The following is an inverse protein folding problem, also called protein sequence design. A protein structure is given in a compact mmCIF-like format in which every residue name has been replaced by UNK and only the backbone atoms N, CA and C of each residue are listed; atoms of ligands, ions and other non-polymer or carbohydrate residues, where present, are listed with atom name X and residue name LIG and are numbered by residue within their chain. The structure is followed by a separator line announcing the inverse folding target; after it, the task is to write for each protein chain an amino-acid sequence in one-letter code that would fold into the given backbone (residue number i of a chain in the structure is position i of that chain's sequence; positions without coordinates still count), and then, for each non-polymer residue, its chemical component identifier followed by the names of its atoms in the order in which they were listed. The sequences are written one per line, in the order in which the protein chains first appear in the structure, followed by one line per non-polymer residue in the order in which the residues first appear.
data_IF_382336547715
#
_entry.id   IF_382336547715
#
_cell.length_a   1.000
_cell.length_b   1.000
_cell.length_c   1.000
_cell.angle_alpha   90.00
_cell.angle_beta   90.00
_cell.angle_gamma   90.00
#
_symmetry.space_group_name_H-M   'P 1'
#
loop_
_entity.id
_entity.type
_entity.pdbx_description
1 polymer ?
#
# COMPACT_ATOMS: atom_id res chain seq x y z
N UNK A 1 65.03 -63.96 33.57
CA UNK A 1 65.37 -63.51 32.24
C UNK A 1 64.13 -63.18 31.95
N UNK A 2 64.20 -62.00 31.48
CA UNK A 2 63.34 -61.17 31.32
C UNK A 2 63.10 -60.87 29.65
N UNK A 3 61.87 -60.73 28.87
CA UNK A 3 61.76 -59.92 27.71
C UNK A 3 60.46 -59.53 27.70
N UNK A 4 60.78 -58.16 27.56
CA UNK A 4 60.05 -57.14 27.50
C UNK A 4 59.45 -57.18 25.79
N UNK A 5 58.77 -57.27 25.12
CA UNK A 5 58.40 -56.83 24.01
C UNK A 5 57.84 -55.57 23.53
N UNK A 6 58.62 -55.09 22.89
CA UNK A 6 58.37 -53.22 22.67
C UNK A 6 56.99 -53.17 21.86
N UNK A 7 56.51 -52.20 22.36
CA UNK A 7 55.38 -51.20 21.90
C UNK A 7 55.88 -50.84 20.33
N UNK A 8 55.84 -51.15 19.18
CA UNK A 8 56.33 -49.98 18.47
C UNK A 8 54.99 -48.78 18.02
N UNK A 9 55.32 -48.01 18.78
CA UNK A 9 53.88 -47.04 18.40
C UNK A 9 54.69 -46.68 16.36
N UNK A 10 52.95 -46.82 16.02
CA UNK A 10 53.03 -46.45 14.71
C UNK A 10 52.98 -44.49 14.85
N UNK A 11 53.61 -44.09 14.68
CA UNK A 11 53.36 -42.29 14.57
C UNK A 11 52.43 -42.34 12.54
N UNK A 12 50.99 -42.03 12.96
CA UNK A 12 50.51 -41.53 11.70
C UNK A 12 50.76 -40.21 11.99
N UNK A 13 51.60 -39.68 10.61
CA UNK A 13 52.00 -38.24 10.36
C UNK A 13 50.65 -37.79 9.86
N UNK A 14 49.48 -37.25 10.05
CA UNK A 14 49.04 -36.95 9.88
C UNK A 14 49.27 -35.61 8.60
N UNK A 15 49.32 -35.60 7.51
CA UNK A 15 50.35 -34.68 6.66
C UNK A 15 48.95 -33.44 6.66
N UNK A 16 48.96 -32.62 7.58
CA UNK A 16 48.04 -31.11 7.04
C UNK A 16 48.32 -31.05 5.62
N UNK A 17 47.16 -31.23 4.81
CA UNK A 17 47.25 -30.86 3.59
C UNK A 17 47.28 -29.21 4.10
N UNK A 18 47.96 -28.58 3.78
CA UNK A 18 47.72 -26.63 3.54
C UNK A 18 46.48 -26.68 2.57
N UNK A 19 45.44 -25.47 3.20
CA UNK A 19 44.72 -25.47 2.36
C UNK A 19 45.24 -25.24 0.63
N UNK A 20 45.22 -24.92 -0.06
CA UNK A 20 45.55 -24.37 -1.39
C UNK A 20 45.24 -23.32 -1.42
N UNK A 21 46.02 -22.13 -1.64
CA UNK A 21 45.38 -20.48 -1.62
C UNK A 21 44.20 -20.41 -2.59
N UNK A 22 43.73 -20.92 -3.33
CA UNK A 22 42.43 -20.83 -4.23
C UNK A 22 41.70 -21.08 -3.68
N UNK A 23 41.67 -21.65 -2.18
CA UNK A 23 40.30 -22.18 -1.55
C UNK A 23 39.62 -20.94 -0.63
N UNK A 24 41.03 -20.32 -0.34
CA UNK A 24 41.14 -19.19 0.89
C UNK A 24 39.85 -17.86 -0.26
N UNK A 25 40.96 -17.77 -1.44
CA UNK A 25 40.71 -16.73 -2.03
C UNK A 25 39.20 -16.25 -2.69
N UNK A 26 38.82 -17.83 -2.58
CA UNK A 26 37.28 -18.42 -3.28
C UNK A 26 35.80 -17.65 -1.91
N UNK A 27 36.74 -18.40 -0.97
CA UNK A 27 35.81 -17.54 0.30
C UNK A 27 36.00 -16.01 0.90
N UNK A 28 37.20 -15.42 0.62
CA UNK A 28 36.70 -14.18 0.20
C UNK A 28 36.03 -13.34 -0.88
N UNK A 29 36.01 -14.01 -1.85
CA UNK A 29 35.16 -13.63 -3.21
C UNK A 29 33.52 -14.20 -2.67
N UNK A 30 33.67 -15.24 -2.09
CA UNK A 30 31.78 -15.16 -1.35
C UNK A 30 31.46 -15.00 -0.32
N UNK A 31 32.15 -14.63 0.62
CA UNK A 31 31.76 -13.36 1.70
C UNK A 31 31.55 -11.94 1.26
N UNK A 32 32.65 -11.33 0.48
CA UNK A 32 31.55 -10.16 0.06
C UNK A 32 30.74 -10.21 -0.80
N UNK A 33 30.56 -11.13 -1.51
CA UNK A 33 29.47 -11.42 -2.45
C UNK A 33 28.02 -11.65 -1.01
N UNK A 34 27.69 -12.51 -0.30
CA UNK A 34 26.93 -12.19 0.81
C UNK A 34 26.94 -10.96 1.31
N UNK A 35 27.80 -10.56 1.74
CA UNK A 35 28.11 -8.90 2.07
C UNK A 35 27.10 -8.01 1.34
N UNK A 36 27.38 -7.67 0.42
CA UNK A 36 26.77 -7.49 -0.84
C UNK A 36 25.58 -7.37 -1.20
N UNK A 37 24.76 -8.71 -1.02
CA UNK A 37 23.68 -9.36 -1.31
C UNK A 37 22.87 -9.08 -0.25
N UNK A 38 23.33 -8.95 1.06
CA UNK A 38 22.70 -9.02 2.59
C UNK A 38 22.24 -7.77 2.71
N UNK A 39 22.71 -6.51 2.51
CA UNK A 39 23.20 -5.24 2.72
C UNK A 39 21.54 -4.72 1.59
N UNK A 40 22.39 -5.52 0.05
CA UNK A 40 20.76 -5.05 -0.80
C UNK A 40 19.79 -5.70 -0.67
N UNK A 41 19.61 -6.87 -0.03
CA UNK A 41 18.37 -8.12 0.50
C UNK A 41 17.42 -7.22 1.72
N UNK A 42 18.12 -6.57 3.03
CA UNK A 42 17.77 -5.87 3.81
C UNK A 42 17.15 -4.79 3.58
N UNK A 43 17.55 -3.53 2.43
CA UNK A 43 17.10 -2.30 1.61
C UNK A 43 15.85 -2.57 1.08
N UNK A 44 16.29 -4.05 0.00
CA UNK A 44 14.52 -4.09 -0.41
C UNK A 44 13.73 -4.68 0.35
N UNK A 45 13.77 -5.40 1.40
CA UNK A 45 12.81 -5.94 2.53
C UNK A 45 12.36 -4.85 3.21
N UNK A 46 13.13 -3.49 4.00
CA UNK A 46 12.86 -2.58 3.80
C UNK A 46 11.33 -1.31 2.80
N UNK A 47 12.21 -1.54 1.53
CA UNK A 47 11.29 -0.65 0.78
C UNK A 47 10.07 -1.41 0.52
N UNK A 48 9.91 -3.23 0.41
CA UNK A 48 8.76 -3.38 0.43
C UNK A 48 7.61 -3.24 1.38
N UNK A 49 8.36 -3.28 2.29
CA UNK A 49 7.47 -3.06 4.02
C UNK A 49 6.86 -1.43 4.09
N UNK A 50 8.00 -0.30 3.31
CA UNK A 50 7.09 0.87 3.07
C UNK A 50 5.80 0.69 1.78
N UNK A 51 6.33 -0.28 0.68
CA UNK A 51 5.57 0.13 -0.44
C UNK A 51 3.95 -0.33 -0.20
N UNK A 52 4.02 -1.76 0.68
CA UNK A 52 2.52 -2.32 1.34
C UNK A 52 1.91 -1.34 2.21
N UNK A 53 2.39 -0.45 2.69
CA UNK A 53 1.74 0.79 3.65
C UNK A 53 1.29 1.98 2.88
N UNK A 54 2.24 2.73 1.66
CA UNK A 54 1.25 2.97 0.79
C UNK A 54 0.47 3.04 0.11
N UNK A 55 0.28 1.99 -0.46
CA UNK A 55 -0.84 0.74 -1.19
C UNK A 55 -1.50 0.56 -0.53
N UNK A 56 -1.94 0.69 0.65
CA UNK A 56 -3.14 0.56 1.59
C UNK A 56 -3.78 1.99 2.03
N UNK A 57 -3.09 2.59 1.64
CA UNK A 57 -3.48 4.32 1.81
C UNK A 57 -3.82 4.65 0.56
N UNK A 58 -3.28 4.52 -0.67
CA UNK A 58 -3.77 4.55 -1.60
C UNK A 58 -5.50 4.14 -2.47
N UNK A 59 -5.56 2.84 -1.65
CA UNK A 59 -7.15 2.05 -1.88
C UNK A 59 -7.88 2.43 -0.80
N UNK A 60 -7.34 3.43 0.32
CA UNK A 60 -8.54 4.21 1.39
C UNK A 60 -9.00 5.30 0.37
N UNK A 61 -7.95 6.12 0.20
CA UNK A 61 -7.80 7.01 -0.26
C UNK A 61 -8.80 7.47 -1.77
N UNK A 62 -8.39 6.32 -2.48
CA UNK A 62 -9.32 6.00 -3.60
C UNK A 62 -10.70 5.80 -3.25
N UNK A 63 -10.92 5.21 -2.13
CA UNK A 63 -12.83 5.02 -1.95
C UNK A 63 -13.21 6.16 -1.56
N UNK A 64 -12.48 6.83 -0.94
CA UNK A 64 -13.10 8.11 -0.39
C UNK A 64 -13.06 9.01 -1.51
N UNK A 65 -12.40 8.82 -2.61
CA UNK A 65 -12.78 10.02 -3.61
C UNK A 65 -13.81 9.72 -4.31
N UNK A 66 -14.19 8.16 -4.70
CA UNK A 66 -15.32 7.54 -5.34
C UNK A 66 -16.75 7.97 -4.62
N UNK A 67 -16.64 7.79 -3.53
CA UNK A 67 -17.96 8.40 -2.56
C UNK A 67 -18.02 10.03 -2.53
N UNK A 68 -17.00 10.79 -2.70
CA UNK A 68 -17.22 11.94 -2.82
C UNK A 68 -17.41 12.73 -4.28
N UNK A 69 -17.47 11.58 -4.71
CA UNK A 69 -17.51 11.99 -6.55
C UNK A 69 -18.95 11.40 -6.85
N UNK A 70 -19.77 10.37 -5.91
CA UNK A 70 -20.75 9.87 -6.40
C UNK A 70 -21.86 11.61 -5.75
N UNK A 71 -21.06 11.47 -4.28
CA UNK A 71 -22.39 12.41 -3.92
C UNK A 71 -21.71 13.80 -4.60
N UNK A 72 -21.37 14.28 -5.27
CA UNK A 72 -21.08 15.91 -6.29
C UNK A 72 -21.87 15.80 -7.46
N UNK A 73 -21.86 14.26 -7.99
CA UNK A 73 -23.03 14.22 -9.38
C UNK A 73 -24.51 14.17 -8.67
N UNK A 74 -24.64 14.32 -7.20
CA UNK A 74 -26.07 14.32 -7.02
C UNK A 74 -26.60 15.32 -6.56
N UNK A 75 -25.18 16.24 -5.95
CA UNK A 75 -25.85 17.48 -5.60
C UNK A 75 -25.62 18.23 -7.28
N UNK A 76 -24.92 18.22 -8.27
CA UNK A 76 -24.71 18.73 -9.43
C UNK A 76 -26.74 18.53 -10.05
N UNK A 77 -27.19 17.23 -9.77
CA UNK A 77 -28.38 17.20 -10.55
C UNK A 77 -29.70 18.10 -9.96
N UNK A 78 -29.31 18.22 -8.33
CA UNK A 78 -30.04 18.98 -7.06
C UNK A 78 -30.12 20.49 -7.38
N UNK A 79 -28.93 20.94 -8.04
CA UNK A 79 -28.42 22.35 -8.32
C UNK A 79 -29.26 22.43 -9.31
N UNK A 80 -29.05 21.31 -10.72
CA UNK A 80 -30.14 21.35 -11.98
C UNK A 80 -31.72 21.85 -11.77
N UNK A 81 -31.91 20.71 -10.80
CA UNK A 81 -33.84 20.80 -10.80
C UNK A 81 -34.14 22.19 -9.70
N UNK A 82 -33.26 22.55 -8.81
CA UNK A 82 -33.37 24.12 -7.87
C UNK A 82 -33.81 25.39 -8.81
N UNK A 83 -32.36 24.74 -9.76
CA UNK A 83 -32.64 26.55 -11.21
C UNK A 83 -34.08 26.06 -11.83
N UNK A 84 -34.71 25.20 -12.33
CA UNK A 84 -35.92 25.16 -12.74
C UNK A 84 -37.00 26.49 -12.56
N UNK A 85 -37.28 27.04 -14.07
CA UNK A 85 -38.78 27.87 -13.64
C UNK A 85 -39.76 27.19 -12.80
N UNK A 86 -39.55 25.81 -12.38
CA UNK A 86 -41.53 25.00 -11.97
C UNK A 86 -41.09 25.69 -10.57
N UNK A 87 -39.48 25.21 -9.66
CA UNK A 87 -39.26 25.77 -8.43
C UNK A 87 -38.91 27.07 -8.08
N UNK A 88 -39.02 27.97 -8.81
CA UNK A 88 -39.27 29.13 -8.79
C UNK A 88 -40.75 30.22 -8.50
N UNK A 89 -41.47 29.18 -9.49
CA UNK A 89 -42.68 29.38 -9.73
C UNK A 89 -43.08 28.72 -8.56
N UNK A 90 -43.09 27.66 -8.19
CA UNK A 90 -43.39 27.10 -6.20
C UNK A 90 -42.83 28.15 -5.45
N UNK A 91 -41.94 28.58 -5.50
CA UNK A 91 -41.17 29.87 -4.00
C UNK A 91 -42.28 30.74 -4.28
N UNK A 92 -42.79 31.69 -5.41
CA UNK A 92 -43.16 32.93 -5.66
C UNK A 92 -44.47 32.41 -5.62
N UNK A 93 -44.88 30.84 -5.53
CA UNK A 93 -46.79 31.19 -5.00
C UNK A 93 -46.17 30.90 -3.27
N UNK A 94 -45.33 30.04 -2.35
CA UNK A 94 -45.61 30.20 -1.22
C UNK A 94 -45.31 31.05 -0.53
N UNK A 95 -44.40 31.67 -1.12
CA UNK A 95 -43.37 33.46 -0.41
C UNK A 95 -44.23 34.52 -0.32
N UNK A 96 -44.31 34.60 -1.69
CA UNK A 96 -44.82 35.66 -2.33
C UNK A 96 -46.53 35.97 -2.60
N UNK A 97 -47.13 34.46 -2.55
CA UNK A 97 -48.49 34.69 -2.78
C UNK A 97 -48.83 35.10 -4.44
N UNK A 98 -47.73 34.73 -5.26
CA UNK A 98 -48.10 35.43 -6.97
C UNK A 98 -49.21 34.30 -7.21
N UNK A 99 -49.37 34.36 -8.13
CA UNK A 99 -50.18 33.26 -9.06
C UNK A 99 -49.56 33.53 -10.30
N UNK A 100 -50.19 32.91 -10.91
CA UNK A 100 -49.61 32.62 -12.58
C UNK A 100 -50.92 33.34 -13.10
N UNK A 101 -50.88 34.40 -14.37
CA UNK A 101 -51.69 35.42 -15.20
C UNK A 101 -53.33 34.76 -15.74
N UNK A 102 -53.42 33.53 -15.61
CA UNK A 102 -54.14 32.21 -16.54
C UNK A 102 -55.02 31.60 -14.93
N UNK A 103 -54.70 31.73 -13.87
CA UNK A 103 -55.02 30.99 -12.94
C UNK A 103 -56.15 31.58 -11.71
N UNK A 104 -57.17 30.92 -11.45
CA UNK A 104 -58.20 31.31 -10.38
C UNK A 104 -58.17 31.17 -9.23
N UNK A 105 -57.96 32.32 -8.57
CA UNK A 105 -57.82 31.60 -7.44
C UNK A 105 -59.11 31.96 -5.90
N UNK A 106 -59.65 31.01 -5.59
CA UNK A 106 -60.53 31.07 -4.65
C UNK A 106 -60.17 30.99 -3.38
N UNK A 107 -60.39 31.91 -2.22
CA UNK A 107 -60.33 31.94 -0.95
C UNK A 107 -61.59 31.81 -0.41
N UNK A 108 -61.45 30.44 0.56
CA UNK A 108 -62.65 30.15 1.18
C UNK A 108 -63.78 31.54 2.19
N UNK A 109 -64.72 31.37 1.62
CA UNK A 109 -65.42 32.67 2.22
C UNK A 109 -65.77 32.05 3.82
N UNK A 110 -65.37 32.60 4.82
CA UNK A 110 -65.52 32.24 6.22
C UNK A 110 -66.56 33.44 7.11
#
# INVERSE_FOLDING_TARGET
MAKKKRVTGRRSHTKQRRPSPYKRSVLMILLVLCLLSGVLGVNAVKLHAKNTAYKQQEAELKTQIKSEQARAEEIKEYEQYVQTDDYMKEIAEDKLNLVDPNEIVFKPIK
#
